data_IF_347909034985
#
_entry.id   IF_347909034985
#
_cell.length_a   1.000
_cell.length_b   1.000
_cell.length_c   1.000
_cell.angle_alpha   90.00
_cell.angle_beta   90.00
_cell.angle_gamma   90.00
#
_symmetry.space_group_name_H-M   'P 1'
#
loop_
_entity.id
_entity.type
_entity.pdbx_description
1 polymer ?
#
# COMPACT_ATOMS: atom_id res chain seq x y z
N UNK A 1 66.25 24.62 -24.34
CA UNK A 1 64.94 23.61 -25.40
C UNK A 1 65.13 22.36 -25.49
N UNK A 2 66.08 21.43 -24.93
CA UNK A 2 65.75 20.38 -25.13
C UNK A 2 65.03 19.40 -24.46
N UNK A 3 65.20 19.94 -22.88
CA UNK A 3 64.59 19.62 -21.88
C UNK A 3 63.02 19.50 -21.39
N UNK A 4 62.63 20.70 -21.77
CA UNK A 4 61.35 21.17 -22.51
C UNK A 4 60.64 20.26 -23.42
N UNK A 5 61.07 19.72 -24.43
CA UNK A 5 60.63 18.86 -25.34
C UNK A 5 60.47 17.09 -24.79
N UNK A 6 61.76 17.07 -24.10
CA UNK A 6 61.97 15.62 -22.90
C UNK A 6 60.06 15.20 -22.27
N UNK A 7 60.24 16.37 -21.46
CA UNK A 7 59.14 16.56 -20.23
C UNK A 7 57.80 16.56 -20.94
N UNK A 8 57.57 17.44 -22.44
CA UNK A 8 56.58 17.24 -22.83
C UNK A 8 56.08 15.82 -23.78
N UNK A 9 57.52 15.12 -24.70
CA UNK A 9 57.29 13.62 -24.56
C UNK A 9 56.54 12.87 -23.78
N UNK A 10 56.99 12.58 -22.55
CA UNK A 10 56.93 12.05 -21.01
C UNK A 10 55.30 11.92 -20.69
N UNK A 11 54.51 13.45 -20.93
CA UNK A 11 53.22 14.35 -20.74
C UNK A 11 52.55 12.86 -21.98
N UNK A 12 52.90 13.50 -23.35
CA UNK A 12 52.12 12.49 -24.19
C UNK A 12 52.26 11.14 -24.17
N UNK A 13 53.26 10.16 -23.27
CA UNK A 13 53.07 9.02 -23.02
C UNK A 13 52.20 8.53 -22.16
N UNK A 14 52.31 9.74 -20.71
CA UNK A 14 51.09 8.93 -19.94
C UNK A 14 49.95 9.57 -20.62
N UNK A 15 49.55 10.70 -20.91
CA UNK A 15 48.41 10.89 -21.79
C UNK A 15 47.99 9.27 -22.40
N UNK A 16 48.68 8.80 -23.21
CA UNK A 16 48.28 7.96 -24.10
C UNK A 16 47.78 6.54 -23.69
N UNK A 17 48.90 6.29 -22.36
CA UNK A 17 48.51 5.02 -21.21
C UNK A 17 47.22 5.28 -20.58
N UNK A 18 47.25 6.19 -20.13
CA UNK A 18 45.41 6.74 -19.71
C UNK A 18 44.33 6.60 -20.69
N UNK A 19 44.51 6.98 -22.01
CA UNK A 19 43.62 6.85 -22.85
C UNK A 19 43.19 5.61 -23.42
N UNK A 20 44.14 4.55 -23.48
CA UNK A 20 44.20 3.14 -23.38
C UNK A 20 43.82 2.65 -22.22
N UNK A 21 44.00 3.21 -21.24
CA UNK A 21 43.12 2.45 -20.19
C UNK A 21 41.51 2.64 -20.44
N UNK A 22 41.43 4.38 -20.79
CA UNK A 22 40.01 4.45 -20.81
C UNK A 22 39.15 3.62 -21.54
N UNK A 23 39.76 3.30 -23.00
CA UNK A 23 39.43 2.58 -24.09
C UNK A 23 39.42 1.08 -23.54
N UNK A 24 39.87 0.62 -22.53
CA UNK A 24 39.47 -1.03 -22.22
C UNK A 24 38.23 -0.85 -21.08
N UNK A 25 38.01 0.29 -20.30
CA UNK A 25 37.31 0.14 -19.68
C UNK A 25 35.62 0.65 -20.36
N UNK A 26 35.32 1.82 -21.04
CA UNK A 26 34.38 2.03 -21.94
C UNK A 26 33.21 0.99 -21.93
N UNK A 27 33.74 -0.26 -23.08
CA UNK A 27 33.00 -1.36 -22.99
C UNK A 27 32.29 -1.77 -22.21
N UNK A 28 32.86 -2.31 -20.35
CA UNK A 28 32.18 -2.83 -19.35
C UNK A 28 31.44 -2.19 -19.26
N UNK A 29 31.81 -0.62 -18.61
CA UNK A 29 30.64 0.35 -18.29
C UNK A 29 29.52 0.73 -19.23
N UNK A 30 29.56 0.84 -20.14
CA UNK A 30 28.51 0.44 -21.12
C UNK A 30 27.28 -0.74 -20.98
N UNK A 31 28.63 -1.68 -21.00
CA UNK A 31 27.68 -3.20 -20.86
C UNK A 31 26.67 -3.16 -19.33
N UNK A 32 27.41 -2.56 -18.38
CA UNK A 32 26.72 -2.58 -17.04
C UNK A 32 25.65 -1.49 -16.70
N UNK A 33 26.16 -0.55 -17.51
CA UNK A 33 24.84 0.58 -17.79
C UNK A 33 23.42 0.12 -18.28
N UNK A 34 23.68 -0.72 -19.32
CA UNK A 34 22.49 -1.49 -20.32
C UNK A 34 21.87 -2.37 -19.59
N UNK A 35 23.24 -3.29 -18.84
CA UNK A 35 22.29 -4.48 -17.78
C UNK A 35 20.96 -3.88 -16.89
N UNK A 36 21.80 -2.28 -16.25
CA UNK A 36 21.34 -1.17 -15.29
C UNK A 36 19.67 -1.04 -15.82
N UNK A 37 19.79 -0.55 -16.74
CA UNK A 37 18.60 -0.44 -17.88
C UNK A 37 17.60 -1.56 -17.89
N UNK A 38 18.22 -2.45 -17.85
CA UNK A 38 16.87 -3.46 -17.76
C UNK A 38 16.54 -3.99 -16.49
N UNK A 39 17.24 -4.02 -15.69
CA UNK A 39 16.63 -4.30 -14.36
C UNK A 39 16.14 -3.18 -13.95
N UNK A 40 16.11 -1.73 -14.18
CA UNK A 40 15.35 -0.63 -13.86
C UNK A 40 13.80 -0.85 -14.80
N UNK A 41 13.97 -1.44 -15.68
CA UNK A 41 12.66 -1.75 -16.54
C UNK A 41 12.09 -2.68 -15.68
N UNK A 42 12.27 -3.72 -15.79
CA UNK A 42 11.78 -5.04 -14.80
C UNK A 42 11.06 -4.58 -13.12
N UNK A 43 11.67 -3.66 -13.12
CA UNK A 43 11.45 -3.49 -11.63
C UNK A 43 10.29 -2.37 -11.82
N UNK A 44 10.20 -1.14 -12.84
CA UNK A 44 9.28 -0.28 -12.68
C UNK A 44 7.79 -1.11 -13.11
N UNK A 45 7.95 -2.70 -14.28
CA UNK A 45 7.13 -3.20 -14.19
C UNK A 45 6.31 -4.17 -13.06
N UNK A 46 7.14 -4.26 -12.18
CA UNK A 46 7.19 -5.24 -10.65
C UNK A 46 6.26 -3.98 -9.71
N UNK A 47 6.44 -2.49 -10.26
CA UNK A 47 6.16 -1.27 -9.39
C UNK A 47 4.83 -1.38 -9.98
N UNK A 48 4.30 -1.13 -11.06
CA UNK A 48 2.88 -1.19 -11.96
C UNK A 48 1.81 -2.53 -11.41
N UNK A 49 2.55 -3.35 -11.86
CA UNK A 49 1.96 -4.94 -10.85
C UNK A 49 1.43 -4.41 -9.62
N UNK A 50 2.08 -4.25 -8.24
CA UNK A 50 1.67 -4.00 -7.44
C UNK A 50 1.06 -2.63 -7.37
N UNK A 51 0.83 -1.53 -7.76
CA UNK A 51 -0.02 -0.57 -8.00
C UNK A 51 -1.45 -0.77 -8.35
N UNK A 52 -1.22 -1.71 -9.04
CA UNK A 52 -2.68 -2.22 -9.43
C UNK A 52 -3.28 -3.18 -8.47
N UNK A 53 -2.54 -4.30 -7.84
CA UNK A 53 -3.17 -4.80 -6.57
C UNK A 53 -3.59 -4.23 -5.21
N UNK A 54 -2.99 -2.55 -5.23
CA UNK A 54 -2.95 -2.10 -4.17
C UNK A 54 -4.62 -1.63 -4.58
N UNK A 55 -4.46 -0.69 -6.16
CA UNK A 55 -5.97 -0.54 -6.31
C UNK A 55 -7.37 -1.20 -6.19
N UNK A 56 -6.69 -2.41 -6.90
CA UNK A 56 -8.07 -3.35 -6.50
C UNK A 56 -8.18 -3.86 -4.81
N UNK A 57 -7.41 -3.77 -4.21
CA UNK A 57 -7.54 -3.81 -2.53
C UNK A 57 -8.24 -3.04 -2.09
N UNK A 58 -7.79 -1.58 -2.60
CA UNK A 58 -8.57 -0.15 -2.09
C UNK A 58 -10.15 -0.43 -2.45
N UNK A 59 -10.39 -0.42 -3.81
CA UNK A 59 -11.78 -0.27 -4.16
C UNK A 59 -12.37 -1.56 -3.22
N UNK A 60 -11.83 -2.65 -3.21
CA UNK A 60 -12.58 -3.50 -2.10
C UNK A 60 -12.77 -3.26 -0.84
N UNK A 61 -11.82 -2.67 0.18
CA UNK A 61 -11.87 -2.05 1.75
C UNK A 61 -13.23 -0.93 1.48
N UNK A 62 -13.14 0.30 0.55
CA UNK A 62 -14.08 1.15 0.29
C UNK A 62 -15.84 0.08 -0.19
N UNK A 63 -15.64 -0.67 -0.70
CA UNK A 63 -16.71 -1.26 -1.23
C UNK A 63 -17.39 -2.44 0.14
N UNK A 64 -16.62 -2.48 1.07
CA UNK A 64 -16.76 -3.54 1.98
C UNK A 64 -17.58 -2.23 3.27
N UNK A 65 -16.14 -1.03 3.18
CA UNK A 65 -17.36 -0.15 4.09
C UNK A 65 -17.77 0.43 3.75
N UNK A 66 -18.71 0.69 2.95
CA UNK A 66 -20.30 0.64 2.06
C UNK A 66 -21.29 0.10 2.60
N UNK A 67 -21.00 -1.26 2.57
CA UNK A 67 -21.63 -2.50 3.11
C UNK A 67 -21.65 -2.54 4.82
N UNK A 68 -20.54 -2.04 5.03
CA UNK A 68 -20.71 -2.27 6.92
C UNK A 68 -22.04 -1.16 7.31
N UNK A 69 -21.61 0.11 6.65
CA UNK A 69 -22.39 1.47 6.74
C UNK A 69 -23.34 1.29 6.43
N UNK A 70 -24.17 0.22 4.97
CA UNK A 70 -25.33 0.46 4.63
C UNK A 70 -26.02 -0.34 6.03
N UNK A 71 -25.51 -1.53 6.05
CA UNK A 71 -25.64 -2.37 7.24
C UNK A 71 -26.16 -1.85 8.51
N UNK A 72 -25.38 -1.07 9.09
CA UNK A 72 -25.46 -0.26 10.42
C UNK A 72 -26.88 0.70 10.45
N UNK A 73 -26.75 1.58 9.05
CA UNK A 73 -27.71 2.59 8.98
C UNK A 73 -29.15 2.05 9.16
N UNK A 74 -29.48 0.36 8.94
CA UNK A 74 -30.60 -0.22 8.97
C UNK A 74 -30.72 -1.23 10.37
N UNK A 75 -30.18 -0.54 11.35
CA UNK A 75 -29.92 -1.59 12.96
C UNK A 75 -29.29 -0.42 13.91
N UNK A 76 -30.51 0.34 14.35
CA UNK A 76 -30.13 1.39 15.58
C UNK A 76 -30.20 0.27 16.45
N UNK A 77 -29.00 0.06 17.06
CA UNK A 77 -28.57 -1.03 18.18
C UNK A 77 -29.33 -0.73 19.50
N UNK A 78 -29.97 0.60 19.55
CA UNK A 78 -31.10 0.60 20.52
C UNK A 78 -32.70 0.53 19.93
N UNK A 79 -33.21 -0.25 18.72
CA UNK A 79 -34.57 -0.55 18.34
C UNK A 79 -34.44 -1.96 18.22
N UNK A 80 -35.10 -2.28 19.07
CA UNK A 80 -35.69 -3.76 18.40
C UNK A 80 -35.36 -4.35 16.92
N UNK A 81 -34.76 -5.20 16.73
CA UNK A 81 -34.55 -5.98 15.17
C UNK A 81 -36.16 -6.76 15.25
N UNK A 82 -36.38 -6.72 13.49
CA UNK A 82 -37.67 -7.42 13.29
C UNK A 82 -37.34 -8.65 13.52
N UNK A 83 -36.48 -8.98 12.89
CA UNK A 83 -35.55 -10.38 12.74
C UNK A 83 -34.10 -10.44 13.69
N UNK A 84 -34.37 -11.30 14.72
CA UNK A 84 -33.16 -11.67 15.32
C UNK A 84 -31.62 -11.90 14.42
N UNK A 85 -30.92 -12.13 14.71
CA UNK A 85 -29.44 -12.70 14.02
C UNK A 85 -29.46 -13.79 14.28
N UNK A 86 -29.48 -13.43 15.54
CA UNK A 86 -28.87 -15.17 16.66
C UNK A 86 -30.01 -15.46 17.80
N UNK A 87 -29.82 -16.10 18.10
CA UNK A 87 -30.73 -16.43 19.54
C UNK A 87 -29.83 -16.07 20.87
N UNK A 88 -28.64 -15.58 20.62
CA UNK A 88 -28.04 -14.79 21.57
C UNK A 88 -28.80 -13.72 21.45
N UNK A 89 -29.15 -13.39 20.37
CA UNK A 89 -29.44 -11.42 20.26
C UNK A 89 -30.94 -11.70 20.82
N UNK A 90 -31.60 -12.43 20.71
CA UNK A 90 -33.41 -12.55 20.74
C UNK A 90 -33.20 -12.75 22.88
N UNK A 91 -32.07 -13.70 23.19
CA UNK A 91 -32.09 -13.42 24.42
C UNK A 91 -31.79 -12.36 25.41
N UNK A 92 -30.76 -11.57 24.64
CA UNK A 92 -30.25 -9.85 24.97
C UNK A 92 -31.62 -9.01 25.02
N UNK A 93 -32.27 -9.50 23.82
CA UNK A 93 -33.43 -8.39 23.61
C UNK A 93 -34.63 -8.90 25.09
N UNK A 94 -35.24 -10.20 25.15
CA UNK A 94 -35.89 -10.20 26.02
C UNK A 94 -35.75 -10.13 27.56
N UNK A 95 -34.18 -9.84 27.92
CA UNK A 95 -33.74 -9.19 28.88
C UNK A 95 -33.88 -7.96 29.13
N UNK A 96 -33.48 -7.28 28.45
CA UNK A 96 -33.53 -5.80 28.17
C UNK A 96 -35.30 -5.36 28.24
N UNK A 97 -35.97 -6.13 27.90
CA UNK A 97 -37.59 -6.00 27.96
C UNK A 97 -37.83 -5.85 29.60
N UNK A 98 -37.57 -7.47 29.93
CA UNK A 98 -37.48 -7.24 31.18
C UNK A 98 -36.87 -6.58 32.25
N UNK A 99 -35.96 -5.91 32.03
CA UNK A 99 -35.19 -4.87 32.59
C UNK A 99 -36.37 -3.45 32.69
N UNK A 100 -36.09 -3.75 31.49
CA UNK A 100 -37.21 -1.95 31.17
C UNK A 100 -38.72 -1.80 31.95
N UNK A 101 -39.62 -2.86 32.47
CA UNK A 101 -40.54 -2.99 33.19
C UNK A 101 -40.09 -2.06 34.19
N UNK A 102 -39.13 -2.14 35.08
CA UNK A 102 -38.67 -2.15 36.39
C UNK A 102 -37.60 -0.65 36.32
N UNK A 103 -36.26 -0.69 35.46
CA UNK A 103 -35.97 0.40 35.06
C UNK A 103 -36.39 1.56 34.31
N UNK A 104 -36.31 2.84 34.74
CA UNK A 104 -36.82 3.95 33.72
C UNK A 104 -35.78 4.75 32.83
N UNK A 105 -34.38 4.39 32.97
CA UNK A 105 -33.14 4.20 32.44
C UNK A 105 -33.17 3.89 31.28
N UNK A 106 -33.21 2.16 31.52
CA UNK A 106 -33.16 1.09 30.26
C UNK A 106 -34.60 1.46 29.44
N UNK A 107 -35.97 1.77 30.01
CA UNK A 107 -37.06 2.16 29.85
C UNK A 107 -36.47 3.83 27.93
N UNK A 108 -35.81 4.76 28.56
CA UNK A 108 -35.41 5.66 27.47
C UNK A 108 -34.62 5.08 26.82
N UNK A 109 -33.47 4.38 26.83
CA UNK A 109 -32.45 3.86 26.31
C UNK A 109 -32.96 3.01 24.61
N UNK A 110 -33.96 2.08 25.21
CA UNK A 110 -34.50 1.43 24.10
C UNK A 110 -35.95 1.38 23.65
N UNK A 111 -35.69 1.26 22.13
CA UNK A 111 -37.41 0.75 21.31
C UNK A 111 -37.41 -0.74 20.95
N UNK A 112 -38.77 -0.70 22.20
CA UNK A 112 -39.45 -2.12 21.56
C UNK A 112 -40.38 -2.01 20.94
N UNK A 113 -40.37 -3.63 19.82
CA UNK A 113 -41.22 -3.30 19.00
C UNK A 113 -42.91 -4.21 19.77
N UNK A 114 -43.61 -4.49 19.15
CA UNK A 114 -44.21 -5.39 19.69
C UNK A 114 -44.45 -6.61 19.34
#
# INVERSE_FOLDING_TARGET
MTRSLEESGGKVTQLSDSVAIFKSIIPDTKKAIASAEKSIDLLENRCRNLEDIISAKDGKIVALVDQILSNTKHSDVTIEPEIYSSTHERKLWAKRRDESEYDLETRKKYTFRP
#
